data_IF_229455676884
#
_entry.id   IF_229455676884
#
_cell.length_a   1.000
_cell.length_b   1.000
_cell.length_c   1.000
_cell.angle_alpha   90.00
_cell.angle_beta   90.00
_cell.angle_gamma   90.00
#
_symmetry.space_group_name_H-M   'P 1'
#
loop_
_entity.id
_entity.type
_entity.pdbx_description
1 polymer ?
#
# COMPACT_ATOMS: atom_id res chain seq x y z
N UNK A 1 13.61 1.59 11.80
CA UNK A 1 13.59 0.31 10.83
C UNK A 1 15.51 -0.20 11.08
N UNK A 2 15.55 -1.44 11.86
CA UNK A 2 16.68 -2.46 12.10
C UNK A 2 17.15 -2.98 10.47
N UNK A 3 17.94 -2.43 10.06
CA UNK A 3 19.01 -2.80 8.17
C UNK A 3 20.05 -4.09 9.05
N UNK A 4 20.29 -4.84 8.29
CA UNK A 4 21.55 -5.52 8.26
C UNK A 4 22.33 -4.74 8.21
N UNK A 5 23.93 -4.70 8.94
CA UNK A 5 24.90 -4.08 8.84
C UNK A 5 25.59 -3.49 7.20
N UNK A 6 25.17 -4.38 6.43
CA UNK A 6 25.46 -4.56 5.07
C UNK A 6 24.56 -3.92 3.51
N UNK A 7 23.43 -3.52 4.53
CA UNK A 7 22.24 -2.73 3.67
C UNK A 7 22.42 -1.17 4.48
N UNK A 8 22.29 -0.96 5.91
CA UNK A 8 22.76 0.25 6.53
C UNK A 8 23.24 1.45 6.24
N UNK A 9 24.55 0.75 5.36
CA UNK A 9 25.05 2.01 4.19
C UNK A 9 24.58 2.60 3.61
N UNK A 10 23.48 1.65 2.55
CA UNK A 10 22.85 2.39 1.52
C UNK A 10 21.41 2.87 1.63
N UNK A 11 21.25 3.42 3.15
CA UNK A 11 19.94 3.47 3.31
C UNK A 11 20.01 4.84 4.19
N UNK A 12 19.20 6.09 3.57
CA UNK A 12 19.13 7.28 4.67
C UNK A 12 17.61 7.24 5.05
N UNK A 13 17.33 7.92 6.31
CA UNK A 13 16.25 7.62 7.19
C UNK A 13 16.42 9.22 7.49
N UNK A 14 15.02 10.07 6.59
CA UNK A 14 14.78 11.30 6.58
C UNK A 14 13.18 11.46 7.07
N UNK A 15 12.69 12.84 7.06
CA UNK A 15 11.80 13.44 7.43
C UNK A 15 10.93 12.95 5.93
N UNK A 16 9.78 13.82 5.60
CA UNK A 16 9.33 14.08 4.44
C UNK A 16 9.61 15.54 4.01
N UNK A 17 10.15 16.19 3.40
CA UNK A 17 10.25 17.47 2.88
C UNK A 17 10.84 17.84 1.90
N UNK A 18 11.33 18.59 0.75
CA UNK A 18 12.31 18.61 -0.44
C UNK A 18 13.65 19.11 0.25
N UNK A 19 14.47 19.33 1.34
CA UNK A 19 15.40 19.45 2.05
C UNK A 19 16.12 18.15 2.06
N UNK A 20 15.37 17.09 2.26
CA UNK A 20 16.09 15.76 2.42
C UNK A 20 16.39 15.11 0.92
N UNK A 21 16.15 16.00 -0.41
CA UNK A 21 16.14 15.25 -1.37
C UNK A 21 17.41 15.95 -2.06
N UNK A 22 18.79 15.06 -1.74
CA UNK A 22 20.10 15.26 -2.27
C UNK A 22 19.95 14.54 -3.77
N UNK A 23 21.87 14.68 -3.52
CA UNK A 23 22.19 14.02 -5.32
C UNK A 23 22.56 12.82 -5.14
N UNK A 24 22.56 11.90 -4.27
CA UNK A 24 23.28 10.42 -3.66
C UNK A 24 22.33 9.37 -4.05
N UNK A 25 20.95 9.93 -3.17
CA UNK A 25 20.16 8.94 -3.31
C UNK A 25 19.55 8.72 -5.07
N UNK A 26 19.30 7.47 -5.21
CA UNK A 26 18.52 7.15 -6.39
C UNK A 26 17.26 7.00 -6.33
N UNK A 27 16.41 6.75 -4.74
CA UNK A 27 14.91 6.74 -5.07
C UNK A 27 14.47 6.78 -3.71
N UNK A 28 13.48 7.51 -3.37
CA UNK A 28 12.92 7.55 -1.71
C UNK A 28 11.38 6.67 -1.78
N UNK A 29 11.52 6.24 -0.67
CA UNK A 29 10.05 5.28 -0.30
C UNK A 29 9.98 6.49 1.00
N UNK A 30 8.21 6.60 0.61
CA UNK A 30 7.78 7.02 1.58
C UNK A 30 6.79 6.31 2.66
N UNK A 31 6.89 5.90 3.87
CA UNK A 31 6.16 4.88 4.27
C UNK A 31 4.88 5.61 4.84
N UNK A 32 3.80 4.78 5.05
CA UNK A 32 2.05 5.43 5.34
C UNK A 32 1.93 6.83 5.87
N UNK A 33 2.15 7.83 4.71
CA UNK A 33 2.44 9.21 4.84
C UNK A 33 0.70 9.08 5.90
N UNK A 34 0.82 9.98 7.14
CA UNK A 34 -0.14 10.70 8.02
C UNK A 34 -0.40 12.15 8.24
N UNK A 35 -1.21 13.24 7.79
CA UNK A 35 -1.54 14.38 8.05
C UNK A 35 -1.05 15.15 9.76
N UNK A 36 -0.12 15.63 9.66
CA UNK A 36 0.42 16.29 10.75
C UNK A 36 -0.19 17.13 11.55
N UNK A 37 -0.13 17.42 13.23
CA UNK A 37 -1.32 18.32 13.53
C UNK A 37 -1.24 19.63 13.45
N UNK A 38 -2.43 19.94 12.61
CA UNK A 38 -3.07 21.24 12.35
C UNK A 38 -2.28 21.40 10.92
N UNK A 39 -1.99 20.77 10.43
CA UNK A 39 -1.65 20.46 8.71
C UNK A 39 -2.27 19.69 7.85
N UNK A 40 -1.84 19.38 6.74
CA UNK A 40 -2.19 18.46 5.73
C UNK A 40 -0.32 18.15 5.48
N UNK A 41 -0.33 16.65 5.30
CA UNK A 41 0.77 16.82 4.61
C UNK A 41 1.60 16.41 2.96
N UNK A 42 0.23 16.92 2.41
CA UNK A 42 0.12 16.73 0.68
C UNK A 42 1.18 17.67 0.07
N UNK A 43 1.27 18.74 0.33
CA UNK A 43 2.22 19.62 0.13
C UNK A 43 3.62 19.70 0.70
N UNK A 44 3.78 19.23 1.69
CA UNK A 44 5.45 18.68 1.63
C UNK A 44 5.43 17.12 0.63
N UNK A 45 4.58 16.46 0.47
CA UNK A 45 4.84 15.62 -0.32
C UNK A 45 5.08 15.54 -1.89
N UNK A 46 4.49 17.17 -2.24
CA UNK A 46 4.20 17.51 -3.44
C UNK A 46 6.03 18.21 -3.52
N UNK A 47 5.91 19.10 -2.54
CA UNK A 47 7.67 19.53 -2.89
C UNK A 47 8.33 18.68 -2.84
N UNK A 48 8.68 17.51 -1.95
CA UNK A 48 9.94 16.00 -2.44
C UNK A 48 9.69 15.81 -3.78
N UNK A 49 8.22 15.28 -3.99
CA UNK A 49 8.01 14.79 -5.17
C UNK A 49 8.51 15.57 -6.27
N UNK A 50 8.29 16.89 -6.71
CA UNK A 50 8.88 17.95 -7.63
C UNK A 50 10.42 17.83 -7.60
N UNK A 51 10.93 17.97 -6.47
CA UNK A 51 11.99 18.12 -6.00
C UNK A 51 13.28 16.50 -7.13
N UNK A 52 12.63 15.54 -6.52
CA UNK A 52 13.16 14.34 -6.88
C UNK A 52 12.84 14.55 -8.01
N UNK A 53 11.82 14.78 -9.11
CA UNK A 53 11.57 14.99 -10.30
C UNK A 53 12.49 15.24 -11.06
N UNK A 54 13.04 16.63 -10.53
CA UNK A 54 13.79 17.79 -10.97
C UNK A 54 15.35 17.19 -11.48
N UNK A 55 15.12 16.30 -10.72
CA UNK A 55 16.56 15.19 -10.72
C UNK A 55 16.29 13.98 -11.23
N UNK A 56 15.64 13.47 -11.92
CA UNK A 56 15.30 12.28 -11.99
C UNK A 56 15.32 11.00 -11.18
N UNK A 57 15.11 12.05 -10.16
CA UNK A 57 14.80 10.09 -8.74
C UNK A 57 13.68 10.09 -8.72
N UNK A 58 13.19 8.49 -8.44
CA UNK A 58 11.97 8.17 -8.04
C UNK A 58 11.75 8.18 -7.06
N UNK A 59 10.53 8.63 -6.58
CA UNK A 59 9.36 9.16 -5.84
C UNK A 59 8.66 7.16 -5.75
N UNK A 60 8.58 6.61 -4.16
CA UNK A 60 7.79 5.34 -3.89
C UNK A 60 6.65 5.60 -2.81
N UNK A 61 5.52 5.48 -2.71
CA UNK A 61 4.46 5.43 -1.87
C UNK A 61 3.89 4.01 -1.89
N UNK A 62 4.63 3.68 -0.05
CA UNK A 62 3.96 2.65 0.61
C UNK A 62 2.61 2.93 1.10
N UNK A 63 1.40 2.71 0.80
CA UNK A 63 -0.01 2.57 1.78
C UNK A 63 -0.04 4.25 1.54
N UNK A 64 -0.53 4.57 0.48
CA UNK A 64 -1.03 5.92 0.26
C UNK A 64 -1.94 6.50 0.94
N UNK A 65 -2.14 5.95 2.39
CA UNK A 65 -3.69 5.86 2.67
C UNK A 65 -3.97 7.47 2.75
N UNK A 66 -3.92 8.17 2.34
CA UNK A 66 -4.30 9.83 2.45
C UNK A 66 -5.84 10.22 2.33
N UNK A 67 -6.70 8.56 2.91
CA UNK A 67 -8.41 9.09 2.85
C UNK A 67 -8.71 9.50 4.27
N UNK A 68 -9.73 9.65 4.54
CA UNK A 68 -10.17 9.72 5.71
C UNK A 68 -10.07 8.83 6.46
N UNK A 69 -8.90 8.38 7.35
CA UNK A 69 -8.83 8.01 8.71
C UNK A 69 -9.32 8.78 9.73
N UNK A 70 -10.55 8.26 10.38
CA UNK A 70 -10.92 8.68 11.86
C UNK A 70 -9.88 8.54 12.51
N UNK A 71 -9.21 10.02 13.06
CA UNK A 71 -8.61 9.66 14.14
C UNK A 71 -8.58 9.63 15.69
N UNK A 72 -8.00 8.93 16.23
CA UNK A 72 -8.61 7.83 17.89
C UNK A 72 -9.46 8.93 18.78
N UNK A 73 -9.46 10.43 18.28
CA UNK A 73 -10.60 11.34 18.91
C UNK A 73 -11.63 11.33 17.90
N UNK A 74 -12.31 10.49 17.21
CA UNK A 74 -12.91 10.88 16.09
C UNK A 74 -13.14 11.99 15.20
N UNK A 75 -11.75 12.63 15.40
CA UNK A 75 -12.27 14.13 14.28
C UNK A 75 -11.46 13.90 13.06
N UNK A 76 -12.57 13.55 12.13
CA UNK A 76 -12.25 13.34 10.65
C UNK A 76 -11.29 14.85 9.75
N UNK A 77 -10.20 14.91 9.63
CA UNK A 77 -9.85 15.64 8.99
C UNK A 77 -10.44 16.28 7.69
N UNK A 78 -11.91 16.61 7.00
CA UNK A 78 -12.17 17.02 5.84
C UNK A 78 -11.20 18.01 5.10
N UNK A 79 -10.87 18.85 5.93
CA UNK A 79 -9.77 19.36 4.68
C UNK A 79 -9.01 19.01 4.69
N UNK A 80 -8.42 19.44 3.31
CA UNK A 80 -7.69 18.81 2.01
C UNK A 80 -7.68 17.30 1.48
N UNK A 81 -9.07 16.95 1.92
CA UNK A 81 -9.47 15.29 1.23
C UNK A 81 -9.13 15.64 -0.30
N UNK A 82 -9.74 16.47 -1.20
CA UNK A 82 -9.98 16.57 -2.59
C UNK A 82 -8.20 16.24 -2.87
N UNK A 83 -7.33 17.23 -2.03
CA UNK A 83 -6.24 17.44 -3.00
C UNK A 83 -5.40 15.73 -2.21
N UNK A 84 -5.61 15.46 -1.48
CA UNK A 84 -4.67 13.76 -0.79
C UNK A 84 -5.40 13.03 -1.43
N UNK A 85 -6.32 12.96 -2.09
CA UNK A 85 -6.85 11.86 -3.07
C UNK A 85 -6.32 12.11 -4.49
N UNK A 86 -6.46 13.71 -5.38
CA UNK A 86 -5.68 13.91 -5.99
C UNK A 86 -4.40 13.05 -6.24
N UNK A 87 -3.41 13.63 -5.10
CA UNK A 87 -2.21 13.32 -4.85
C UNK A 87 -2.01 11.84 -4.66
N UNK A 88 -2.84 10.83 -4.07
CA UNK A 88 -2.56 9.82 -3.93
C UNK A 88 -2.90 8.89 -5.58
N UNK A 89 -3.43 9.88 -5.92
CA UNK A 89 -3.58 9.28 -7.72
C UNK A 89 -2.80 9.80 -8.96
N UNK A 90 -2.21 10.48 -8.36
CA UNK A 90 -1.12 10.89 -9.11
C UNK A 90 0.15 9.66 -9.27
N UNK A 91 0.51 8.87 -8.82
CA UNK A 91 1.33 7.98 -8.92
C UNK A 91 0.51 6.54 -9.52
N UNK A 92 1.72 6.28 -10.43
CA UNK A 92 1.13 4.78 -11.19
C UNK A 92 1.50 3.76 -9.87
N UNK A 93 0.19 2.99 -9.83
CA UNK A 93 0.20 1.33 -8.91
C UNK A 93 1.31 0.88 -9.20
N UNK A 94 2.21 0.44 -8.81
CA UNK A 94 3.25 -0.83 -9.05
C UNK A 94 2.82 -2.07 -8.77
N UNK A 95 2.18 -1.85 -7.96
CA UNK A 95 1.71 -3.43 -6.78
C UNK A 95 0.95 -3.16 -5.77
N UNK A 96 -0.01 -3.62 -5.78
CA UNK A 96 -1.06 -3.93 -5.11
C UNK A 96 -1.38 -5.40 -3.97
N UNK A 97 -1.83 -5.31 -3.01
CA UNK A 97 -1.98 -6.62 -1.83
C UNK A 97 -2.86 -6.53 -0.89
N UNK A 98 -3.87 -7.23 -0.07
CA UNK A 98 -4.72 -6.43 0.19
C UNK A 98 -5.52 -8.35 0.54
N UNK A 99 -5.37 -8.39 1.63
CA UNK A 99 -5.84 -9.52 2.41
C UNK A 99 -7.69 -9.48 2.38
N UNK A 100 -8.22 -10.36 2.07
CA UNK A 100 -9.25 -10.73 2.44
C UNK A 100 -9.86 -11.54 3.67
N UNK A 101 -10.92 -11.04 4.27
CA UNK A 101 -11.70 -11.10 5.23
C UNK A 101 -13.08 -10.28 5.76
N UNK A 102 -13.83 -11.25 6.47
CA UNK A 102 -15.01 -10.63 6.71
C UNK A 102 -15.42 -9.52 7.65
N UNK A 103 -15.50 -8.31 7.41
CA UNK A 103 -16.25 -7.07 8.25
C UNK A 103 -17.04 -7.38 8.86
N UNK A 104 -17.15 -7.15 10.29
CA UNK A 104 -16.16 -5.94 10.66
C UNK A 104 -14.79 -6.68 11.49
N UNK A 105 -14.96 -7.70 11.15
CA UNK A 105 -13.19 -8.74 12.25
C UNK A 105 -12.30 -9.14 10.53
N UNK A 106 -10.88 -8.85 11.51
CA UNK A 106 -9.95 -9.06 10.16
C UNK A 106 -9.28 -10.81 10.45
N UNK A 107 -10.17 -11.24 10.98
CA UNK A 107 -9.91 -12.53 10.92
C UNK A 107 -11.58 -13.10 10.95
N UNK A 108 -11.54 -14.24 10.37
CA UNK A 108 -10.20 -15.39 9.91
C UNK A 108 -10.00 -14.94 8.34
N UNK A 109 -8.38 -14.87 7.86
CA UNK A 109 -8.20 -14.72 6.79
C UNK A 109 -9.19 -15.87 5.62
N UNK A 110 -9.39 -14.69 4.86
CA UNK A 110 -10.13 -16.02 3.48
C UNK A 110 -9.08 -16.39 2.24
N UNK A 111 -8.10 -15.06 2.17
CA UNK A 111 -7.47 -14.93 1.04
C UNK A 111 -6.55 -13.81 0.87
N UNK A 112 -6.40 -13.31 -0.62
CA UNK A 112 -5.77 -12.09 -0.95
C UNK A 112 -6.11 -11.80 -2.09
N UNK A 113 -6.11 -10.40 -2.64
CA UNK A 113 -6.04 -9.99 -4.11
C UNK A 113 -4.75 -9.77 -4.07
N UNK A 114 -3.96 -10.06 -5.59
CA UNK A 114 -2.57 -9.13 -5.47
C UNK A 114 -2.66 -8.17 -7.24
N UNK A 115 -1.87 -7.53 -7.12
CA UNK A 115 -1.57 -7.01 -8.42
C UNK A 115 -0.04 -6.61 -8.34
N UNK A 116 0.88 -6.90 -9.69
CA UNK A 116 2.38 -6.62 -10.02
C UNK A 116 2.44 -5.75 -10.83
N UNK A 117 2.77 -4.47 -11.38
CA UNK A 117 3.09 -3.78 -12.95
C UNK A 117 3.45 -5.06 -13.85
N UNK A 118 2.25 -4.66 -14.82
CA UNK A 118 2.46 -6.10 -15.69
C UNK A 118 1.62 -6.89 -15.81
N UNK A 119 1.39 -7.47 -14.66
CA UNK A 119 0.26 -8.45 -14.65
C UNK A 119 -0.99 -8.37 -14.13
N UNK A 120 -1.66 -9.47 -14.22
CA UNK A 120 -3.48 -9.51 -13.99
C UNK A 120 -3.31 -9.31 -12.50
N UNK A 121 -4.94 -9.01 -12.41
CA UNK A 121 -5.39 -9.04 -10.93
C UNK A 121 -5.41 -10.21 -10.04
N UNK A 122 -4.91 -10.77 -9.71
CA UNK A 122 -5.30 -12.46 -9.39
C UNK A 122 -5.59 -12.27 -7.88
N UNK A 123 -6.51 -13.38 -7.60
CA UNK A 123 -7.40 -13.73 -6.52
C UNK A 123 -7.05 -14.86 -6.31
N UNK A 124 -6.43 -14.85 -4.44
CA UNK A 124 -5.84 -16.15 -3.83
C UNK A 124 -6.55 -16.49 -2.96
N UNK A 125 -7.19 -18.27 -3.14
CA UNK A 125 -7.21 -18.54 -1.53
C UNK A 125 -6.47 -18.98 -0.56
N UNK A 126 -6.86 -18.35 0.42
CA UNK A 126 -5.87 -19.03 1.80
C UNK A 126 -6.68 -21.10 1.85
N UNK A 127 -5.83 -21.44 1.91
CA UNK A 127 -6.02 -23.15 1.99
C UNK A 127 -5.00 -23.24 3.41
N UNK A 128 -5.53 -24.15 4.52
CA UNK A 128 -4.37 -24.66 5.36
C UNK A 128 -4.42 -23.28 6.38
N UNK A 129 -3.53 -23.74 7.60
CA UNK A 129 -3.12 -22.38 8.34
C UNK A 129 -4.35 -22.64 9.98
N UNK A 130 -4.88 -24.06 9.85
CA UNK A 130 -5.89 -24.27 10.88
C UNK A 130 -4.78 -24.79 11.97
N UNK A 131 -4.05 -25.49 11.61
CA UNK A 131 -2.48 -25.56 12.05
C UNK A 131 -1.27 -26.06 11.82
N UNK A 132 -0.37 -24.64 12.17
CA UNK A 132 0.67 -24.50 11.13
C UNK A 132 1.80 -25.47 10.53
N UNK A 133 2.13 -26.22 11.78
CA UNK A 133 2.61 -27.82 11.92
C UNK A 133 2.11 -29.21 10.77
N UNK A 134 0.93 -29.05 11.02
CA UNK A 134 0.18 -30.22 10.19
C UNK A 134 -0.34 -29.61 8.85
N UNK A 135 -1.02 -28.23 8.80
CA UNK A 135 -1.42 -28.24 7.40
C UNK A 135 -1.13 -26.60 7.66
N UNK A 136 0.01 -26.53 6.86
CA UNK A 136 0.76 -24.94 6.69
C UNK A 136 0.13 -24.52 5.77
N UNK A 137 0.40 -22.90 6.18
CA UNK A 137 -0.46 -21.70 5.43
C UNK A 137 -0.52 -21.53 3.82
N UNK A 138 -1.21 -21.71 3.11
CA UNK A 138 -0.73 -21.29 1.55
C UNK A 138 -2.26 -20.83 0.98
N UNK A 139 -1.46 -19.99 -0.19
CA UNK A 139 -2.42 -18.74 -1.17
C UNK A 139 -2.14 -19.54 -2.65
N UNK A 140 -3.33 -19.76 -2.64
CA UNK A 140 -3.69 -20.57 -4.16
C UNK A 140 -4.55 -19.49 -5.29
N UNK A 141 -3.95 -19.62 -6.41
CA UNK A 141 -4.61 -18.68 -6.98
C UNK A 141 -5.94 -19.37 -7.93
N UNK A 142 -7.09 -18.41 -7.67
CA UNK A 142 -8.46 -19.11 -8.26
C UNK A 142 -9.36 -18.45 -9.02
N UNK A 143 -8.62 -16.77 -9.42
CA UNK A 143 -9.08 -16.05 -10.26
C UNK A 143 -7.79 -15.24 -10.67
N UNK A 144 -8.20 -14.93 -12.21
CA UNK A 144 -7.59 -13.39 -12.70
C UNK A 144 -8.55 -12.49 -13.09
N UNK A 145 -8.27 -11.26 -13.32
CA UNK A 145 -8.74 -9.91 -13.39
C UNK A 145 -7.93 -9.07 -14.27
N UNK A 146 -8.34 -8.51 -15.60
CA UNK A 146 -7.59 -7.18 -15.94
C UNK A 146 -7.63 -6.00 -15.14
N UNK A 147 -9.15 -6.02 -14.40
CA UNK A 147 -9.17 -4.99 -13.55
C UNK A 147 -9.03 -5.35 -12.19
N UNK A 148 -9.01 -4.47 -11.58
CA UNK A 148 -9.06 -4.71 -9.26
C UNK A 148 -10.58 -5.30 -9.81
N UNK A 149 -10.52 -6.51 -9.37
CA UNK A 149 -11.91 -7.16 -8.70
C UNK A 149 -13.38 -6.63 -7.77
N UNK A 150 -14.46 -6.87 -8.33
CA UNK A 150 -15.32 -5.83 -7.25
C UNK A 150 -15.80 -6.90 -6.46
N UNK A 151 -15.99 -6.59 -5.16
CA UNK A 151 -16.24 -7.40 -4.02
C UNK A 151 -17.42 -8.95 -4.10
N UNK A 152 -18.38 -8.95 -5.36
CA UNK A 152 -18.52 -9.34 -5.92
C UNK A 152 -18.22 -10.55 -6.72
N UNK A 153 -16.63 -10.05 -7.32
CA UNK A 153 -16.68 -11.04 -8.09
C UNK A 153 -14.96 -11.93 -7.76
N UNK A 154 -14.59 -11.64 -6.23
CA UNK A 154 -13.55 -11.66 -5.52
C UNK A 154 -14.58 -12.56 -4.51
N UNK A 155 -16.36 -12.99 -4.35
CA UNK A 155 -16.80 -13.74 -3.23
C UNK A 155 -17.08 -15.22 -4.50
N UNK A 156 -17.53 -14.52 -5.59
CA UNK A 156 -17.52 -15.66 -6.86
C UNK A 156 -16.53 -16.53 -6.65
N UNK A 157 -15.31 -16.08 -6.68
CA UNK A 157 -13.90 -16.76 -7.08
C UNK A 157 -13.65 -17.84 -5.65
N UNK A 158 -13.95 -17.38 -4.39
CA UNK A 158 -13.86 -18.11 -3.29
C UNK A 158 -14.90 -18.81 -2.87
N UNK A 159 -15.54 -18.96 -3.46
CA UNK A 159 -16.55 -19.84 -3.17
C UNK A 159 -16.64 -21.04 -4.56
N UNK A 160 -16.26 -21.03 -5.63
CA UNK A 160 -16.12 -22.14 -6.63
C UNK A 160 -15.50 -22.85 -6.36
N UNK A 161 -16.59 -24.25 -6.75
CA UNK A 161 -15.44 -25.41 -5.86
C UNK A 161 -14.94 -25.79 -7.32
N UNK A 162 -13.55 -26.15 -6.88
CA UNK A 162 -12.88 -26.55 -7.90
C UNK A 162 -13.27 -28.39 -8.26
N UNK A 163 -13.57 -27.91 -9.50
CA UNK A 163 -14.18 -29.08 -10.62
C UNK A 163 -12.27 -30.14 -10.60
#
# INVERSE_FOLDING_TARGET
>A
LDFEDDVADYVKVGAVSEEEVDDECAAYIVLCPQNIVNGCVVPLLEEMTLAAEAKGQTVMILNANLGDVPSSGGRMQVAGRKERIAFAKSFTPIYHFRLLYQKPFFYPIYGCIRMTVGERWGVFKKIGGTNVIRDPESYVLVDEFDKEPTPQLITGSLMRKRE
#
